data_IF_714334725649
#
_entry.id   IF_714334725649
#
_cell.length_a   1.000
_cell.length_b   1.000
_cell.length_c   1.000
_cell.angle_alpha   90.00
_cell.angle_beta   90.00
_cell.angle_gamma   90.00
#
_symmetry.space_group_name_H-M   'P 1'
#
loop_
_entity.id
_entity.type
_entity.pdbx_description
1 polymer ?
#
# COMPACT_ATOMS: atom_id res chain seq x y z
N UNK A 1 -0.53 -4.50 -1.34
CA UNK A 1 -1.49 -3.39 -0.04
C UNK A 1 -0.28 -3.41 0.84
N UNK A 2 -0.51 -2.37 1.42
CA UNK A 2 0.19 -1.50 2.53
C UNK A 2 0.03 -1.96 3.90
N UNK A 3 -1.23 -1.38 4.39
CA UNK A 3 -1.86 -1.83 6.01
C UNK A 3 -1.94 -3.03 5.96
N UNK A 4 -1.33 -3.88 6.89
CA UNK A 4 -1.11 -5.70 7.12
C UNK A 4 -0.31 -6.13 6.12
N UNK A 5 0.34 -5.38 5.25
CA UNK A 5 0.81 -6.29 4.38
C UNK A 5 2.43 -5.92 4.48
N UNK A 6 2.65 -4.73 4.19
CA UNK A 6 3.95 -4.19 4.23
C UNK A 6 4.25 -3.79 5.90
N UNK A 7 2.95 -3.07 6.31
CA UNK A 7 3.34 -2.28 7.67
C UNK A 7 2.09 -3.06 8.70
N UNK A 8 2.76 -3.97 9.83
CA UNK A 8 2.03 -4.04 11.04
C UNK A 8 1.38 -3.18 11.44
N UNK A 9 -0.25 -3.02 11.54
CA UNK A 9 -0.52 -1.86 12.05
C UNK A 9 -1.77 -2.52 13.54
N UNK A 10 -0.95 -3.73 14.09
CA UNK A 10 -1.92 -4.21 15.02
C UNK A 10 -1.71 -3.38 16.35
N UNK A 11 -0.96 -2.14 16.45
CA UNK A 11 -1.43 -1.51 17.26
C UNK A 11 -2.40 -0.30 17.64
N UNK A 12 -2.57 0.29 16.32
CA UNK A 12 -4.16 1.02 15.73
C UNK A 12 -5.46 0.25 15.57
N UNK A 13 -5.20 -1.16 15.29
CA UNK A 13 -6.41 -1.99 14.85
C UNK A 13 -7.54 -1.66 16.00
N UNK A 14 -7.18 -1.86 16.88
CA UNK A 14 -8.27 -1.39 18.09
C UNK A 14 -9.11 -0.18 18.38
N UNK A 15 -8.68 0.69 17.27
CA UNK A 15 -9.96 1.45 16.95
C UNK A 15 -10.96 1.31 16.21
N UNK A 16 -10.76 0.49 15.30
CA UNK A 16 -11.72 0.18 14.35
C UNK A 16 -12.50 -1.44 14.38
N UNK A 17 -11.38 -2.10 15.80
CA UNK A 17 -12.36 -3.77 16.12
C UNK A 17 -14.04 -3.10 17.44
N UNK A 18 -13.95 -2.16 18.07
CA UNK A 18 -14.73 -1.37 18.86
C UNK A 18 -15.77 -1.26 17.58
N UNK A 19 -16.88 -0.71 18.45
CA UNK A 19 -18.83 -0.27 17.71
C UNK A 19 -18.88 0.79 18.84
N UNK A 20 -19.43 1.90 18.14
CA UNK A 20 -18.58 2.78 16.72
C UNK A 20 -17.29 2.21 16.44
N UNK A 21 -17.01 2.40 15.38
CA UNK A 21 -15.46 1.82 15.13
C UNK A 21 -14.87 3.89 14.57
N UNK A 22 -13.87 4.06 15.29
CA UNK A 22 -13.59 5.06 15.16
C UNK A 22 -12.50 5.25 14.24
N UNK A 23 -12.58 5.80 13.02
CA UNK A 23 -11.84 6.10 12.00
C UNK A 23 -10.66 6.81 11.78
N UNK A 24 -11.46 8.23 12.68
CA UNK A 24 -10.60 9.31 12.96
C UNK A 24 -9.23 8.63 13.72
N UNK A 25 -9.28 7.96 14.95
CA UNK A 25 -8.17 7.75 16.07
C UNK A 25 -7.18 6.56 14.93
N UNK A 26 -8.55 5.73 14.32
CA UNK A 26 -7.17 4.87 13.12
C UNK A 26 -6.54 5.52 11.97
N UNK A 27 -6.52 6.52 11.56
CA UNK A 27 -6.27 7.29 10.67
C UNK A 27 -5.52 8.34 11.17
N UNK A 28 -5.09 8.50 12.32
CA UNK A 28 -4.44 9.47 13.29
C UNK A 28 -2.89 9.25 12.78
N UNK A 29 -2.18 10.15 11.90
CA UNK A 29 -0.48 10.21 11.24
C UNK A 29 0.21 10.15 12.99
N UNK A 30 -0.55 10.37 14.10
CA UNK A 30 0.70 10.27 15.28
C UNK A 30 0.60 8.50 15.47
N UNK A 31 -0.49 7.77 15.48
CA UNK A 31 -0.27 6.45 15.28
C UNK A 31 0.25 5.72 14.22
N UNK A 32 0.19 6.61 13.30
CA UNK A 32 0.81 5.57 11.96
C UNK A 32 2.66 5.78 11.97
N UNK A 33 3.16 6.93 12.50
CA UNK A 33 3.96 6.77 12.87
C UNK A 33 5.24 5.41 13.65
N UNK A 34 4.16 5.14 14.11
CA UNK A 34 4.62 3.36 15.04
C UNK A 34 3.88 1.61 14.18
N UNK A 35 3.74 2.21 12.79
CA UNK A 35 3.43 1.29 11.72
C UNK A 35 4.87 0.89 11.83
N UNK A 36 4.83 -0.57 12.30
CA UNK A 36 5.98 -1.40 12.39
C UNK A 36 6.19 -2.11 10.38
N UNK A 37 7.50 -2.30 10.33
CA UNK A 37 7.79 -2.65 8.94
C UNK A 37 7.38 -4.41 8.90
N UNK A 38 6.64 -4.95 7.93
CA UNK A 38 6.96 -6.83 7.67
C UNK A 38 8.22 -6.53 7.19
N UNK A 39 9.20 -7.21 7.31
CA UNK A 39 10.79 -7.21 6.97
C UNK A 39 10.45 -8.52 5.63
N UNK A 40 9.72 -9.79 6.37
CA UNK A 40 9.71 -10.73 4.93
C UNK A 40 8.58 -10.24 3.72
N UNK A 41 7.83 -9.62 4.20
CA UNK A 41 7.20 -8.87 2.33
C UNK A 41 7.93 -7.93 1.80
N UNK A 42 8.44 -7.14 2.73
CA UNK A 42 9.62 -5.74 2.16
C UNK A 42 10.81 -6.55 1.26
N UNK A 43 11.62 -7.40 2.04
CA UNK A 43 12.50 -7.93 1.64
C UNK A 43 11.68 -9.04 -0.15
N UNK A 44 10.77 -9.42 -0.16
CA UNK A 44 10.53 -9.82 -1.11
C UNK A 44 10.29 -8.68 -2.19
N UNK A 45 9.65 -7.97 -2.17
CA UNK A 45 9.09 -6.74 -2.77
C UNK A 45 10.41 -6.06 -3.36
N UNK A 46 11.61 -5.67 -2.38
CA UNK A 46 12.90 -5.37 -2.59
C UNK A 46 13.57 -6.13 -3.61
N UNK A 47 13.68 -7.04 -3.59
CA UNK A 47 13.89 -8.37 -4.48
C UNK A 47 13.57 -8.03 -5.89
N UNK A 48 12.29 -8.17 -5.96
CA UNK A 48 11.75 -7.87 -7.13
C UNK A 48 11.78 -6.57 -8.05
N UNK A 49 12.01 -5.64 -7.00
CA UNK A 49 12.83 -4.33 -7.39
C UNK A 49 14.29 -3.94 -8.15
N UNK A 50 14.97 -5.04 -7.18
CA UNK A 50 16.73 -5.23 -7.58
C UNK A 50 16.85 -5.72 -8.66
N UNK A 51 16.29 -7.35 -8.69
CA UNK A 51 16.12 -7.87 -9.97
C UNK A 51 15.23 -8.31 -10.90
N UNK A 52 14.45 -7.82 -11.08
CA UNK A 52 13.72 -7.64 -12.09
C UNK A 52 13.29 -6.47 -12.79
N UNK A 53 14.75 -5.42 -13.33
CA UNK A 53 13.99 -4.51 -14.11
C UNK A 53 12.78 -3.93 -14.74
N UNK A 54 12.63 -5.28 -15.67
CA UNK A 54 11.26 -5.12 -16.49
C UNK A 54 10.37 -5.44 -15.55
N UNK A 55 10.20 -5.66 -14.43
CA UNK A 55 9.11 -5.83 -13.89
C UNK A 55 8.66 -4.75 -12.98
N UNK A 56 7.49 -4.41 -12.26
CA UNK A 56 7.14 -3.03 -11.39
C UNK A 56 6.39 -3.72 -10.48
N UNK A 57 7.24 -3.16 -8.97
CA UNK A 57 6.01 -3.30 -7.67
C UNK A 57 5.35 -1.90 -7.91
N UNK A 58 4.13 -2.18 -7.98
CA UNK A 58 2.90 -1.55 -7.32
C UNK A 58 2.76 -1.08 -6.40
N UNK A 59 2.05 -0.49 -5.17
CA UNK A 59 1.58 -0.25 -4.08
C UNK A 59 0.12 0.45 -4.65
N UNK A 60 -1.00 -0.39 -3.83
CA UNK A 60 -2.02 -0.28 -4.05
C UNK A 60 -2.97 -0.43 -2.27
N UNK A 61 -3.51 1.06 -1.62
CA UNK A 61 -3.80 0.85 -0.82
C UNK A 61 -5.26 1.80 -0.71
N UNK A 62 -5.70 1.61 0.63
CA UNK A 62 -7.04 1.87 0.96
C UNK A 62 -6.87 3.33 1.44
N UNK A 63 -5.57 3.41 1.84
CA UNK A 63 -5.29 4.56 2.36
C UNK A 63 -5.77 5.36 1.38
N UNK A 64 -5.83 7.15 2.05
CA UNK A 64 -6.40 8.45 1.71
C UNK A 64 -5.81 8.58 0.37
N UNK A 65 -5.92 9.35 -0.82
CA UNK A 65 -5.08 10.22 -1.65
C UNK A 65 -4.45 11.29 -0.39
N UNK A 66 -5.04 11.93 0.27
CA UNK A 66 -4.51 12.88 1.11
C UNK A 66 -3.55 12.67 1.84
N UNK A 67 -3.13 11.22 1.98
CA UNK A 67 -2.29 10.37 2.96
C UNK A 67 -0.78 10.02 2.13
N UNK A 68 -1.04 10.36 0.95
CA UNK A 68 0.36 10.45 -0.35
C UNK A 68 1.55 10.15 0.12
N UNK A 69 1.70 11.76 0.55
CA UNK A 69 3.07 12.17 0.79
C UNK A 69 3.81 11.26 1.96
N UNK A 70 3.10 11.16 3.33
CA UNK A 70 3.31 10.30 4.83
C UNK A 70 3.94 9.06 4.46
N UNK A 71 2.52 8.33 3.73
CA UNK A 71 2.77 7.08 2.99
C UNK A 71 3.92 6.28 2.16
N UNK A 72 4.20 7.58 1.77
CA UNK A 72 5.44 7.32 0.66
C UNK A 72 6.74 7.57 1.90
N UNK A 73 6.82 8.65 2.29
CA UNK A 73 7.71 8.70 3.55
C UNK A 73 8.01 7.71 4.57
N UNK A 74 6.79 6.76 4.91
CA UNK A 74 6.94 5.82 5.51
C UNK A 74 7.47 4.79 4.90
N UNK A 75 7.53 4.26 4.09
CA UNK A 75 8.24 3.24 3.21
C UNK A 75 9.04 3.22 2.51
N UNK A 76 9.66 4.90 2.24
CA UNK A 76 10.55 5.31 1.56
C UNK A 76 12.10 4.54 2.24
N UNK A 77 11.89 4.56 3.78
CA UNK A 77 12.95 4.48 4.91
C UNK A 77 13.59 2.70 4.40
N UNK A 78 12.18 2.02 4.17
CA UNK A 78 11.83 0.18 3.92
C UNK A 78 12.82 0.18 2.71
N UNK A 79 12.55 0.87 1.91
CA UNK A 79 12.53 0.54 0.18
C UNK A 79 13.93 1.34 -0.15
N UNK A 80 14.98 2.19 0.76
CA UNK A 80 15.92 2.55 0.36
C UNK A 80 16.58 2.44 -0.95
N UNK A 81 15.89 2.86 -1.85
CA UNK A 81 16.65 3.16 -3.47
C UNK A 81 17.12 4.01 -3.46
N UNK A 82 18.54 4.42 -4.09
CA UNK A 82 19.17 5.01 -3.57
C UNK A 82 19.00 6.15 -4.33
N UNK A 83 17.57 6.85 -4.58
CA UNK A 83 16.78 8.14 -5.33
C UNK A 83 15.74 8.77 -4.67
N UNK A 84 15.04 8.10 -3.37
CA UNK A 84 13.97 8.47 -3.16
C UNK A 84 14.80 9.62 -1.65
N UNK A 85 15.84 9.62 -2.07
CA UNK A 85 16.53 10.80 -0.95
C UNK A 85 15.88 12.24 -0.69
N UNK A 86 15.55 12.64 -1.83
CA UNK A 86 14.83 14.18 -1.42
C UNK A 86 13.47 14.43 -1.19
N UNK A 87 12.29 13.73 -0.28
CA UNK A 87 11.00 14.24 -0.17
C UNK A 87 12.10 15.87 0.73
N UNK A 88 12.00 16.60 0.28
CA UNK A 88 12.68 18.02 1.14
C UNK A 88 11.75 18.38 2.29
N UNK A 89 12.98 19.01 3.28
CA UNK A 89 11.97 19.84 4.62
C UNK A 89 10.97 20.04 4.18
N UNK A 90 10.17 20.55 3.06
CA UNK A 90 8.94 21.02 2.83
C UNK A 90 7.74 19.89 2.30
N UNK A 91 8.05 19.28 2.72
CA UNK A 91 7.21 18.08 2.14
C UNK A 91 6.64 17.49 0.71
N UNK A 92 7.61 18.61 -0.14
CA UNK A 92 7.72 18.32 -1.78
C UNK A 92 8.46 16.74 -2.04
N UNK A 93 8.05 16.12 -2.96
CA UNK A 93 8.92 15.19 -3.42
C UNK A 93 9.59 16.28 -4.64
N UNK A 94 10.88 15.84 -3.77
CA UNK A 94 12.19 16.87 -5.23
C UNK A 94 12.19 16.29 -6.14
N UNK A 95 12.97 17.08 -7.57
CA UNK A 95 13.29 16.46 -8.66
C UNK A 95 13.59 15.40 -8.83
N UNK A 96 14.31 14.84 -7.58
CA UNK A 96 15.39 13.29 -7.81
C UNK A 96 14.35 12.21 -7.96
N UNK A 97 13.27 12.39 -8.21
CA UNK A 97 11.64 11.01 -8.11
C UNK A 97 12.44 11.43 -9.95
N UNK A 98 12.62 11.49 -10.99
CA UNK A 98 12.75 11.62 -11.92
C UNK A 98 13.60 10.53 -12.71
N UNK A 99 14.33 10.22 -11.84
CA UNK A 99 15.46 9.29 -12.53
C UNK A 99 15.29 7.59 -12.10
N UNK A 100 14.85 7.13 -11.08
CA UNK A 100 14.31 5.74 -11.04
C UNK A 100 13.34 5.44 -11.60
N UNK A 101 12.53 4.00 -11.92
CA UNK A 101 11.37 3.36 -12.17
C UNK A 101 10.55 3.68 -10.52
N UNK A 102 10.17 4.78 -10.85
CA UNK A 102 8.92 4.91 -9.52
C UNK A 102 8.38 3.63 -9.26
N UNK A 103 8.22 2.82 -8.64
CA UNK A 103 6.98 2.29 -7.95
C UNK A 103 5.53 3.00 -7.78
N UNK A 104 4.97 2.82 -8.75
CA UNK A 104 3.31 3.71 -9.12
C UNK A 104 2.69 3.60 -7.74
N UNK A 105 2.45 4.66 -6.91
CA UNK A 105 1.34 4.27 -5.81
C UNK A 105 -0.25 5.14 -6.48
N UNK A 106 -1.24 3.36 -6.36
CA UNK A 106 -2.36 3.86 -6.43
C UNK A 106 -3.28 4.02 -5.39
N UNK A 107 -4.25 5.15 -4.80
CA UNK A 107 -4.63 5.27 -3.33
C UNK A 107 -6.18 5.27 -3.34
N UNK A 108 -6.86 5.57 -2.49
CA UNK A 108 -7.99 5.54 -2.56
C UNK A 108 -8.56 7.27 -2.42
N UNK A 109 -9.23 7.69 -3.45
CA UNK A 109 -9.61 9.28 -3.56
C UNK A 109 -10.01 9.59 -2.33
N UNK A 110 -9.70 11.23 -2.28
CA UNK A 110 -10.24 11.40 -0.99
C UNK A 110 -11.78 11.96 -0.76
N UNK A 111 -12.08 11.49 -0.12
CA UNK A 111 -13.30 11.74 0.49
C UNK A 111 -14.07 10.56 0.17
N UNK A 112 -13.52 9.17 -0.67
CA UNK A 112 -14.44 7.89 -0.65
C UNK A 112 -14.47 6.96 0.65
N UNK A 113 -15.33 7.15 0.92
CA UNK A 113 -15.82 5.85 2.30
C UNK A 113 -16.38 4.36 2.05
N UNK A 114 -16.14 4.52 0.48
CA UNK A 114 -16.36 3.23 0.14
C UNK A 114 -16.14 1.79 0.48
N UNK A 115 -16.18 0.73 0.05
CA UNK A 115 -15.72 -0.98 0.74
C UNK A 115 -14.30 -0.66 -0.15
N UNK A 116 -13.43 -1.50 1.31
CA UNK A 116 -12.25 -1.45 0.07
C UNK A 116 -11.96 -2.71 -1.06
N UNK A 117 -12.89 -3.46 -0.93
CA UNK A 117 -12.75 -4.12 -2.26
C UNK A 117 -13.36 -3.53 -3.39
N UNK A 118 -14.06 -2.68 -3.44
CA UNK A 118 -14.77 -1.58 -4.32
C UNK A 118 -13.74 -0.92 -4.70
N UNK A 119 -12.68 -0.23 -3.63
CA UNK A 119 -11.89 0.78 -4.38
C UNK A 119 -10.81 0.33 -4.60
N UNK A 120 -10.22 -1.21 -4.21
CA UNK A 120 -9.44 -2.02 -4.70
C UNK A 120 -9.70 -1.96 -6.01
N UNK A 121 -10.86 -3.09 -6.68
CA UNK A 121 -11.09 -2.89 -7.63
C UNK A 121 -10.70 -2.02 -8.49
N UNK A 122 -11.22 -0.80 -8.53
CA UNK A 122 -11.02 0.08 -9.14
C UNK A 122 -9.76 0.80 -9.49
N UNK A 123 -8.99 0.72 -8.27
CA UNK A 123 -7.00 0.34 -8.48
C UNK A 123 -7.12 -0.41 -9.68
N UNK A 124 -7.26 -1.48 -9.36
CA UNK A 124 -7.03 -2.48 -10.45
C UNK A 124 -7.00 -2.55 -11.77
N UNK A 125 -8.32 -1.74 -12.07
CA UNK A 125 -9.17 -1.37 -13.64
C UNK A 125 -8.05 -0.41 -14.10
N UNK A 126 -7.89 1.05 -12.86
CA UNK A 126 -7.11 2.19 -13.81
C UNK A 126 -5.61 1.29 -13.51
N UNK A 127 -4.97 0.50 -12.81
CA UNK A 127 -3.79 -0.05 -13.41
C UNK A 127 -3.42 -0.67 -14.59
N UNK A 128 -4.80 -1.38 -15.20
CA UNK A 128 -5.27 -1.91 -16.77
C UNK A 128 -4.46 -0.63 -17.57
N UNK A 129 -5.86 0.29 -17.18
CA UNK A 129 -5.64 1.66 -18.31
C UNK A 129 -4.54 2.32 -18.36
N UNK A 130 -3.85 2.30 -17.38
CA UNK A 130 -2.49 2.98 -17.48
C UNK A 130 -1.06 1.87 -17.89
N UNK A 131 -1.91 0.86 -18.61
CA UNK A 131 -1.08 -0.31 -19.36
C UNK A 131 -0.25 -1.39 -18.53
N UNK A 132 -0.37 -1.07 -17.02
CA UNK A 132 -0.20 -2.35 -16.18
C UNK A 132 -0.58 -3.77 -16.21
N UNK A 133 0.16 -5.04 -15.97
CA UNK A 133 -0.75 -5.71 -16.04
C UNK A 133 -0.34 -6.98 -14.84
N UNK A 134 -0.53 -6.64 -13.74
CA UNK A 134 -0.81 -7.17 -11.94
C UNK A 134 -0.81 -8.72 -12.57
N UNK A 135 0.41 -9.27 -12.18
CA UNK A 135 0.40 -10.98 -12.02
C UNK A 135 0.29 -11.55 -11.06
N UNK A 136 0.74 -11.10 -9.80
CA UNK A 136 0.65 -11.39 -8.26
C UNK A 136 0.43 -10.11 -7.63
N UNK A 137 -0.10 -10.77 -6.24
CA UNK A 137 -0.73 -9.83 -5.48
C UNK A 137 -0.63 -9.86 -3.78
N UNK A 138 -0.24 -9.46 -2.89
CA UNK A 138 0.10 -9.64 -1.61
C UNK A 138 -1.16 -8.59 -0.58
N UNK A 139 -1.69 -9.40 -0.30
CA UNK A 139 -3.17 -8.94 0.77
C UNK A 139 -3.34 -9.30 1.79
N UNK A 140 -3.89 -8.50 2.86
CA UNK A 140 -3.68 -9.47 4.07
C UNK A 140 -5.66 -9.85 4.43
N UNK A 141 -6.26 -8.58 3.58
CA UNK A 141 -7.87 -8.54 4.62
C UNK A 141 -8.77 -10.07 3.40
N UNK A 142 -9.38 -10.61 4.31
CA UNK A 142 -10.20 -12.18 3.46
C UNK A 142 -11.10 -11.57 2.66
N UNK A 143 -12.02 -10.30 2.67
CA UNK A 143 -13.02 -9.76 1.69
C UNK A 143 -12.38 -9.42 0.60
N UNK A 144 -10.55 -8.58 1.33
CA UNK A 144 -9.87 -8.14 -0.67
C UNK A 144 -9.51 -9.24 -1.33
N UNK A 145 -8.76 -10.25 -0.39
CA UNK A 145 -8.39 -11.57 -0.94
C UNK A 145 -9.37 -12.52 -1.62
N UNK A 146 -10.80 -12.51 -1.29
CA UNK A 146 -11.69 -12.66 -2.17
C UNK A 146 -11.73 -12.42 -3.46
N UNK A 147 -11.95 -11.15 -3.30
CA UNK A 147 -12.24 -10.04 -4.99
C UNK A 147 -11.07 -10.24 -5.45
N UNK A 148 -9.69 -10.16 -5.44
CA UNK A 148 -8.51 -10.71 -5.90
C UNK A 148 -8.55 -11.88 -6.91
N UNK A 149 -9.00 -12.79 -5.73
CA UNK A 149 -9.26 -14.04 -6.43
C UNK A 149 -10.36 -14.63 -7.76
N UNK A 150 -11.20 -13.31 -8.10
CA UNK A 150 -12.38 -13.76 -8.55
C UNK A 150 -11.34 -12.80 -10.00
N UNK A 151 -10.16 -12.47 -10.26
CA UNK A 151 -9.76 -11.78 -10.92
C UNK A 151 -8.76 -13.06 -11.88
N UNK A 152 -9.31 -13.30 -13.34
CA UNK A 152 -8.60 -14.08 -14.03
C UNK A 152 -7.21 -14.23 -13.98
N UNK A 153 -6.15 -15.36 -14.31
CA UNK A 153 -4.65 -15.07 -14.36
C UNK A 153 -3.96 -14.82 -13.11
N UNK A 154 -4.32 -13.48 -11.86
CA UNK A 154 -4.06 -12.99 -11.24
C UNK A 154 -3.49 -14.01 -9.89
N UNK A 155 -2.44 -14.02 -9.50
CA UNK A 155 -2.05 -14.82 -8.31
C UNK A 155 -2.09 -14.19 -7.14
N UNK A 156 -2.54 -14.76 -6.17
CA UNK A 156 -2.79 -14.09 -4.72
C UNK A 156 -2.35 -14.42 -3.60
N UNK A 157 -1.17 -14.02 -3.07
CA UNK A 157 -0.62 -14.21 -1.51
C UNK A 157 -0.93 -13.74 -0.67
N UNK A 158 -2.04 -14.50 0.46
CA UNK A 158 -2.37 -14.46 1.14
C UNK A 158 -1.47 -14.10 2.73
N UNK A 159 -1.08 -13.02 2.92
CA UNK A 159 -0.58 -12.95 4.32
C UNK A 159 -0.59 -12.50 5.18
N UNK A 160 -1.75 -11.92 5.49
CA UNK A 160 -3.22 -11.82 6.96
C UNK A 160 -2.80 -13.18 7.66
N UNK A 161 -4.01 -12.59 8.40
CA UNK A 161 -3.47 -13.53 10.20
C UNK A 161 -5.30 -14.24 9.75
N UNK A 162 -6.07 -13.54 9.09
CA UNK A 162 -7.36 -13.80 8.79
C UNK A 162 -8.24 -13.26 9.42
N UNK A 163 -7.78 -12.02 9.39
CA UNK A 163 -8.53 -10.76 10.05
C UNK A 163 -9.23 -9.50 9.29
N UNK A 164 -10.38 -10.16 9.49
CA UNK A 164 -11.68 -8.82 9.27
C UNK A 164 -11.59 -7.67 9.79
N UNK A 165 -11.71 -6.34 9.42
CA UNK A 165 -12.02 -4.86 10.32
C UNK A 165 -12.47 -4.08 9.32
#
# INVERSE_FOLDING_TARGET
>A
DIDGTLLDISHRLKHIKKTPKDWEAFRDPKLKQWDEPIMPIINIARAFLFNHPRDKVIFASGRSESERVDTVLSLSEWFLLDGWQKITSEGKLGDAVETYPTSPFYMRAENDFRKDTVVKQELYEQMLVDGYKPKLVFDDRPSVLKMWREIEGLKVVDVGMGVEF
#
